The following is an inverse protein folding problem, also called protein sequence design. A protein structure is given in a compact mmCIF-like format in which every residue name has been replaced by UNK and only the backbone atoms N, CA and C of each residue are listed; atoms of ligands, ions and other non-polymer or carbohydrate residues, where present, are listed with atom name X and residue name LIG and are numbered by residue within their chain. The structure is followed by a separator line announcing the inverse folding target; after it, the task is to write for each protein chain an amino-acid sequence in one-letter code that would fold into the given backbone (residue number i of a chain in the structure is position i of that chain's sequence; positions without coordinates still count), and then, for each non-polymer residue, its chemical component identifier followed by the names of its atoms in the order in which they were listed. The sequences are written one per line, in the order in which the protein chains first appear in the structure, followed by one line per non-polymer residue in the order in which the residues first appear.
data_IF_384347122429
#
_entry.id   IF_384347122429
#
_cell.length_a   1.000
_cell.length_b   1.000
_cell.length_c   1.000
_cell.angle_alpha   90.00
_cell.angle_beta   90.00
_cell.angle_gamma   90.00
#
_symmetry.space_group_name_H-M   'P 1'
#
loop_
_entity.id
_entity.type
_entity.pdbx_description
1 polymer ?
#
# COMPACT_ATOMS: atom_id res chain seq x y z
N UNK A 1 57.10 11.28 19.44
CA UNK A 1 56.46 10.77 18.35
C UNK A 1 55.56 10.10 18.02
N UNK A 2 54.73 10.80 18.19
CA UNK A 2 52.90 10.33 18.33
C UNK A 2 52.22 10.12 17.45
N UNK A 3 51.75 9.35 16.52
CA UNK A 3 50.91 9.08 15.18
C UNK A 3 49.68 9.35 15.83
N UNK A 4 49.12 9.99 15.72
CA UNK A 4 47.59 10.28 15.86
C UNK A 4 46.84 9.21 14.73
N UNK A 5 46.02 7.96 14.12
CA UNK A 5 45.58 7.90 13.49
C UNK A 5 44.08 7.88 13.59
N UNK A 6 43.75 8.81 12.54
CA UNK A 6 42.50 9.22 12.40
C UNK A 6 41.79 8.49 11.41
N UNK A 7 40.97 7.03 11.76
CA UNK A 7 40.20 6.53 11.16
C UNK A 7 38.54 7.31 10.86
N UNK A 8 38.55 7.56 9.64
CA UNK A 8 37.20 8.08 9.08
C UNK A 8 36.11 7.37 9.09
N UNK A 9 35.13 7.39 10.34
CA UNK A 9 33.42 6.72 10.26
C UNK A 9 33.25 7.33 9.09
N UNK A 10 33.27 6.75 8.01
CA UNK A 10 31.86 6.90 7.20
C UNK A 10 30.84 6.38 7.56
N UNK A 11 29.92 6.80 8.04
CA UNK A 11 28.23 6.57 8.57
C UNK A 11 27.31 6.68 7.54
N UNK A 12 26.82 5.55 6.73
CA UNK A 12 26.30 5.82 5.45
C UNK A 12 24.62 5.52 6.13
N UNK A 13 24.17 6.76 6.37
CA UNK A 13 22.92 7.11 6.47
C UNK A 13 22.25 6.86 5.02
N UNK A 14 21.83 5.57 4.98
CA UNK A 14 21.25 4.93 3.78
C UNK A 14 19.87 3.66 4.20
N UNK A 15 19.09 4.91 4.72
CA UNK A 15 17.68 4.50 4.96
C UNK A 15 16.17 5.00 4.83
N UNK A 16 16.99 5.58 3.09
CA UNK A 16 15.20 6.49 2.23
C UNK A 16 14.64 4.63 2.40
N UNK A 17 13.58 5.26 3.09
CA UNK A 17 12.15 4.00 3.37
C UNK A 17 11.48 4.19 2.40
N UNK A 18 11.86 3.15 1.20
CA UNK A 18 11.02 3.37 -0.14
C UNK A 18 9.74 2.75 0.32
N UNK A 19 9.22 3.55 0.51
CA UNK A 19 7.94 2.86 0.15
C UNK A 19 7.16 2.49 -0.68
N UNK A 20 7.36 1.04 -0.40
CA UNK A 20 7.25 -0.35 -1.33
C UNK A 20 6.06 -0.03 -2.25
N UNK A 21 5.85 1.34 -3.30
CA UNK A 21 4.46 1.51 -3.75
C UNK A 21 4.40 0.07 -4.81
N UNK A 22 3.26 -0.21 -5.05
CA UNK A 22 3.03 -1.37 -5.86
C UNK A 22 3.35 -0.95 -7.75
N UNK A 23 3.71 -1.67 -8.56
CA UNK A 23 4.01 -1.30 -10.22
C UNK A 23 3.23 -0.56 -10.58
N UNK A 24 2.87 0.23 -11.17
CA UNK A 24 2.42 0.85 -11.95
C UNK A 24 2.25 0.50 -13.20
N UNK A 25 1.31 0.85 -14.29
CA UNK A 25 1.05 0.85 -15.88
C UNK A 25 0.11 2.36 -15.92
N UNK A 26 0.71 2.49 -17.30
CA UNK A 26 -0.04 3.75 -18.13
C UNK A 26 -0.56 3.30 -18.83
N UNK A 27 -2.02 3.35 -19.59
CA UNK A 27 -2.66 2.88 -20.42
C UNK A 27 -2.56 3.77 -21.82
N UNK A 28 -3.09 3.02 -22.80
CA UNK A 28 -3.33 4.35 -24.06
C UNK A 28 -3.64 5.73 -24.05
N UNK A 29 -4.57 5.71 -23.42
CA UNK A 29 -5.54 6.42 -22.68
C UNK A 29 -4.68 7.69 -21.70
N UNK A 30 -3.41 7.46 -21.23
CA UNK A 30 -2.87 7.94 -20.36
C UNK A 30 -3.04 7.62 -19.04
N UNK A 31 -3.62 7.07 -18.94
CA UNK A 31 -4.67 6.48 -17.30
C UNK A 31 -3.37 5.82 -16.15
N UNK A 32 -2.85 6.33 -15.41
CA UNK A 32 -2.15 5.04 -14.46
C UNK A 32 -3.00 4.19 -13.41
N UNK A 33 -2.94 2.88 -13.69
CA UNK A 33 -3.46 1.92 -13.05
C UNK A 33 -2.16 1.16 -12.47
N UNK A 34 -2.60 0.68 -11.25
CA UNK A 34 -1.83 0.22 -10.03
C UNK A 34 -1.95 -1.19 -10.29
N UNK A 35 -1.24 -1.73 -10.43
CA UNK A 35 -1.19 -3.60 -9.77
C UNK A 35 -1.59 -3.64 -8.77
N UNK A 36 -2.95 -4.54 -8.26
CA UNK A 36 -2.69 -5.24 -7.29
C UNK A 36 -2.60 -6.76 -7.05
N UNK A 37 -2.01 -7.04 -5.92
CA UNK A 37 -1.48 -9.21 -5.50
C UNK A 37 -2.27 -8.96 -4.19
N UNK A 38 -2.33 -10.33 -4.31
CA UNK A 38 -2.85 -10.84 -3.02
C UNK A 38 -2.29 -10.30 -2.02
N UNK A 39 -2.74 -9.77 -0.25
CA UNK A 39 -1.74 -9.42 0.27
C UNK A 39 -1.83 -7.83 0.45
N UNK A 40 -0.11 -7.18 0.92
CA UNK A 40 -0.21 -5.68 0.88
C UNK A 40 -0.18 -4.92 -0.27
N UNK A 41 -0.42 -4.06 -0.66
CA UNK A 41 -0.65 -2.96 -1.20
C UNK A 41 -0.10 -1.96 -1.28
N UNK A 42 0.36 -0.98 -1.99
CA UNK A 42 0.99 0.69 -1.49
C UNK A 42 0.84 1.49 -2.71
N UNK A 43 -0.07 2.19 -2.59
CA UNK A 43 0.43 3.30 -3.74
C UNK A 43 0.30 5.21 -2.94
N UNK A 44 1.27 5.93 -3.26
CA UNK A 44 0.95 7.21 -2.03
C UNK A 44 1.05 7.11 -0.88
N UNK A 45 1.25 6.26 -0.41
CA UNK A 45 1.58 6.34 0.90
C UNK A 45 0.65 5.87 1.50
N UNK A 46 -0.25 5.01 0.55
CA UNK A 46 -1.97 4.74 1.35
C UNK A 46 -1.20 3.33 0.82
N UNK A 47 -1.22 2.38 2.29
CA UNK A 47 -1.58 0.92 1.99
C UNK A 47 -2.44 0.22 2.74
N UNK A 48 -3.32 -0.78 1.63
CA UNK A 48 -4.08 -1.62 2.32
C UNK A 48 -3.88 -2.95 1.77
N UNK A 49 -4.75 -3.78 2.35
CA UNK A 49 -4.33 -5.55 2.34
C UNK A 49 -5.57 -6.06 1.60
N UNK A 50 -5.16 -6.55 -0.10
CA UNK A 50 -6.46 -6.88 -0.56
C UNK A 50 -6.16 -8.59 -0.38
N UNK A 51 -7.68 -8.91 -0.56
CA UNK A 51 -7.91 -10.45 -0.39
C UNK A 51 -8.71 -11.18 -1.52
N UNK A 52 -7.50 -11.53 -2.57
CA UNK A 52 -8.03 -12.10 -3.68
C UNK A 52 -9.53 -12.89 -3.47
N UNK A 53 -9.75 -13.67 -2.64
CA UNK A 53 -10.16 -14.98 -2.21
C UNK A 53 -11.77 -14.96 -1.82
N UNK A 54 -11.67 -13.47 -1.03
CA UNK A 54 -12.96 -12.62 -1.00
C UNK A 54 -13.27 -11.72 -1.04
N UNK A 55 -12.81 -11.14 -1.83
CA UNK A 55 -13.16 -9.63 -2.58
C UNK A 55 -13.45 -8.71 -1.43
N UNK A 56 -12.40 -8.71 -0.31
CA UNK A 56 -12.68 -7.62 0.59
C UNK A 56 -11.03 -7.19 0.52
N UNK A 57 -11.14 -5.58 1.18
CA UNK A 57 -9.71 -4.82 1.24
C UNK A 57 -9.60 -4.50 2.83
N UNK A 58 -8.76 -4.24 3.80
CA UNK A 58 -8.36 -3.68 4.66
C UNK A 58 -7.52 -2.74 5.27
N UNK A 59 -7.24 -2.06 6.24
CA UNK A 59 -6.69 -0.97 6.47
C UNK A 59 -5.80 -1.62 8.28
N UNK A 60 -4.80 -1.53 8.57
CA UNK A 60 -4.11 -1.95 9.67
C UNK A 60 -4.90 -1.59 10.68
N UNK A 61 -5.33 -2.08 11.85
CA UNK A 61 -5.89 -1.83 13.00
C UNK A 61 -7.83 -1.57 12.78
N UNK A 62 -8.28 -2.45 11.33
CA UNK A 62 -9.76 -1.83 11.02
C UNK A 62 -10.31 -2.89 9.88
N UNK A 63 -11.51 -3.42 10.13
CA UNK A 63 -12.51 -4.16 9.87
C UNK A 63 -12.50 -4.72 8.31
N UNK A 64 -12.34 -5.57 7.79
CA UNK A 64 -12.05 -5.70 6.11
C UNK A 64 -13.79 -5.36 6.01
N UNK A 65 -13.27 -4.67 4.34
CA UNK A 65 -14.68 -4.26 4.21
C UNK A 65 -14.82 -5.13 2.19
N UNK A 66 -15.88 -5.45 2.03
CA UNK A 66 -16.17 -5.76 0.76
C UNK A 66 -15.70 -4.98 -0.63
N UNK A 67 -15.04 -5.22 -1.08
CA UNK A 67 -14.63 -4.13 -2.94
C UNK A 67 -15.65 -3.62 -2.91
N UNK A 68 -16.25 -2.64 -3.59
CA UNK A 68 -17.42 -1.79 -4.60
C UNK A 68 -17.48 -2.67 -5.70
N UNK A 69 -18.46 -3.39 -6.17
CA UNK A 69 -18.67 -3.88 -6.88
C UNK A 69 -18.70 -3.75 -8.58
N UNK A 70 -17.86 -2.22 -8.46
CA UNK A 70 -17.94 -1.37 -9.72
C UNK A 70 -16.45 -1.54 -9.85
N UNK A 71 -15.63 -1.66 -8.97
CA UNK A 71 -14.15 -1.96 -9.48
C UNK A 71 -14.29 -3.35 -9.83
N UNK A 72 -13.69 -3.46 -10.92
CA UNK A 72 -13.23 -4.68 -11.76
C UNK A 72 -11.80 -4.74 -11.37
N UNK A 73 -11.16 -6.14 -10.50
CA UNK A 73 -10.02 -6.61 -10.43
C UNK A 73 -9.55 -7.87 -11.34
N UNK A 74 -9.92 -8.24 -12.26
CA UNK A 74 -10.31 -9.30 -13.15
C UNK A 74 -8.70 -9.55 -13.83
N UNK A 75 -8.36 -8.21 -14.39
CA UNK A 75 -6.94 -8.34 -15.36
C UNK A 75 -5.74 -7.88 -14.08
N UNK A 76 -5.55 -7.50 -12.89
CA UNK A 76 -5.14 -7.73 -11.78
C UNK A 76 -4.45 -6.23 -11.76
N UNK A 77 -5.40 -5.09 -12.32
CA UNK A 77 -5.32 -3.72 -11.97
C UNK A 77 -5.91 -2.70 -11.62
N UNK A 78 -5.91 -1.79 -10.93
CA UNK A 78 -6.82 -0.76 -10.76
C UNK A 78 -6.38 0.70 -11.11
N UNK A 79 -7.39 1.24 -11.41
CA UNK A 79 -7.31 2.76 -11.80
C UNK A 79 -6.80 3.33 -9.92
N UNK A 80 -5.86 4.83 -10.28
CA UNK A 80 -5.90 5.41 -9.02
C UNK A 80 -6.62 6.04 -7.98
N UNK A 81 -7.95 5.97 -8.88
CA UNK A 81 -9.26 6.63 -8.60
C UNK A 81 -10.17 5.22 -7.50
N UNK A 82 -10.03 4.23 -8.26
CA UNK A 82 -10.60 2.98 -7.68
C UNK A 82 -9.64 2.54 -6.33
N UNK A 83 -8.59 2.51 -6.50
CA UNK A 83 -7.55 2.23 -5.46
C UNK A 83 -7.91 3.24 -4.28
N UNK A 84 -7.80 4.43 -4.30
CA UNK A 84 -8.63 5.54 -3.25
C UNK A 84 -9.90 5.65 -2.70
N UNK A 85 -10.89 4.75 -3.75
CA UNK A 85 -12.01 4.46 -3.14
C UNK A 85 -11.67 3.22 -2.68
N UNK A 86 -11.10 2.20 -2.68
CA UNK A 86 -10.80 1.29 -1.71
C UNK A 86 -9.80 1.13 -0.51
N UNK A 87 -9.52 2.46 -0.61
CA UNK A 87 -8.40 2.56 0.85
C UNK A 87 -9.35 3.55 1.40
N UNK A 88 -10.36 4.93 1.21
CA UNK A 88 -10.99 5.12 1.83
C UNK A 88 -12.17 4.18 2.36
N UNK A 89 -13.48 3.38 2.02
CA UNK A 89 -14.01 2.79 2.17
C UNK A 89 -13.16 1.79 3.35
N UNK A 90 -11.72 1.17 3.48
CA UNK A 90 -11.44 0.30 4.23
C UNK A 90 -10.94 0.82 5.60
N UNK A 91 -10.44 2.28 5.29
CA UNK A 91 -10.20 3.36 6.34
C UNK A 91 -11.87 3.88 6.78
N UNK A 92 -12.75 3.94 6.09
CA UNK A 92 -13.64 4.03 7.28
C UNK A 92 -14.32 2.78 7.90
N UNK A 93 -14.17 1.99 7.86
CA UNK A 93 -14.58 0.47 8.69
C UNK A 93 -14.25 0.59 9.99
N UNK A 94 -14.97 0.08 11.03
CA UNK A 94 -15.01 -0.14 12.13
C UNK A 94 -13.09 -0.51 12.54
N UNK A 95 -13.17 -0.08 13.93
CA UNK A 95 -12.01 -0.65 14.34
C UNK A 95 -12.07 -1.84 14.71
N UNK A 96 -11.09 -2.73 14.48
CA UNK A 96 -10.36 -4.60 15.54
C UNK A 96 -10.44 -3.81 16.63
N UNK A 97 -11.57 -4.69 17.25
CA UNK A 97 -11.61 -4.72 18.75
C UNK A 97 -12.27 -3.58 19.59
N UNK A 98 -13.27 -2.84 18.01
CA UNK A 98 -14.51 -1.95 18.99
C UNK A 98 -15.57 -2.79 19.62
N UNK A 99 -15.63 -4.28 19.85
CA UNK A 99 -16.50 -4.74 19.88
C UNK A 99 -16.38 -5.65 20.90
N UNK A 100 -16.03 -4.92 21.78
CA UNK A 100 -15.44 -5.72 23.35
C UNK A 100 -16.56 -5.21 24.71
N UNK A 101 -17.66 -5.41 24.35
CA UNK A 101 -18.27 -4.59 25.88
C UNK A 101 -19.57 -5.35 25.97
#
# INVERSE_FOLDING_TARGET
MHRLTYIPLVVVLGACAVSEDNPTRTTESGVTEIRLQDGRNCYQNQCLTYHSRYGTVSVTGRNSVRMPAIIDTSDGYVTAGEYATMFRDANMAFANGAGRR
#
